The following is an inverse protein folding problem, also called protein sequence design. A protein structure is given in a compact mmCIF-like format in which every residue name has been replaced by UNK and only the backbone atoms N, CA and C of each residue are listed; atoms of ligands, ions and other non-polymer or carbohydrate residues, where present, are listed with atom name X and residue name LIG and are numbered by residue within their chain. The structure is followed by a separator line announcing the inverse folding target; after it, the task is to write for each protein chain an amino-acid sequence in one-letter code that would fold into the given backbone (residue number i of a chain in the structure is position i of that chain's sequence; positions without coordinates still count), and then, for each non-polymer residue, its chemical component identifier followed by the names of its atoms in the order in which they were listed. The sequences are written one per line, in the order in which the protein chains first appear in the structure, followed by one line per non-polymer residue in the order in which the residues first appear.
data_IF_308485336847
#
_entry.id   IF_308485336847
#
_cell.length_a   1.000
_cell.length_b   1.000
_cell.length_c   1.000
_cell.angle_alpha   90.00
_cell.angle_beta   90.00
_cell.angle_gamma   90.00
#
_symmetry.space_group_name_H-M   'P 1'
#
loop_
_entity.id
_entity.type
_entity.pdbx_description
1 polymer ?
#
# COMPACT_ATOMS: atom_id res chain seq x y z
N UNK A 1 66.32 63.49 -89.78
CA UNK A 1 66.03 63.50 -88.50
C UNK A 1 65.80 61.93 -88.72
N UNK A 2 66.29 61.40 -87.75
CA UNK A 2 66.71 59.90 -86.86
C UNK A 2 66.14 59.80 -85.80
N UNK A 3 65.04 58.84 -86.08
CA UNK A 3 64.08 58.96 -84.64
C UNK A 3 64.85 57.59 -84.05
N UNK A 4 66.20 57.13 -83.02
CA UNK A 4 66.35 56.17 -82.84
C UNK A 4 65.33 55.89 -81.30
N UNK A 5 64.64 54.89 -81.33
CA UNK A 5 63.67 53.96 -80.71
C UNK A 5 64.68 52.92 -79.57
N UNK A 6 64.95 52.86 -77.88
CA UNK A 6 65.42 52.35 -77.14
C UNK A 6 64.86 51.14 -77.35
N UNK A 7 65.72 49.88 -77.13
CA UNK A 7 65.52 48.73 -77.08
C UNK A 7 64.58 48.56 -75.55
N UNK A 8 63.59 48.06 -75.89
CA UNK A 8 63.32 47.32 -73.93
C UNK A 8 63.63 45.79 -73.80
N UNK A 9 64.85 45.67 -72.59
CA UNK A 9 65.33 44.81 -71.86
C UNK A 9 64.41 44.24 -71.32
N UNK A 10 64.39 43.03 -72.01
CA UNK A 10 63.68 41.74 -71.59
C UNK A 10 63.93 41.12 -69.96
N UNK A 11 63.58 41.65 -69.02
CA UNK A 11 63.60 41.55 -67.52
C UNK A 11 62.90 39.87 -67.18
N UNK A 12 63.51 39.11 -67.64
CA UNK A 12 62.99 37.47 -67.16
C UNK A 12 63.26 37.48 -65.84
N UNK A 13 62.89 37.76 -64.80
CA UNK A 13 62.96 38.12 -63.38
C UNK A 13 62.23 36.57 -63.06
N UNK A 14 63.29 35.64 -63.14
CA UNK A 14 63.22 34.51 -62.54
C UNK A 14 62.51 34.19 -61.19
N UNK A 15 60.82 34.62 -61.22
CA UNK A 15 60.04 34.69 -60.24
C UNK A 15 60.01 33.48 -59.21
N UNK A 16 61.54 32.62 -58.82
CA UNK A 16 61.31 31.73 -57.79
C UNK A 16 61.53 32.61 -56.76
N UNK A 17 60.11 32.80 -55.97
CA UNK A 17 59.42 33.03 -54.98
C UNK A 17 59.71 31.72 -54.22
N UNK A 18 60.78 32.08 -53.19
CA UNK A 18 61.03 30.81 -52.14
C UNK A 18 60.12 30.56 -51.30
N UNK A 19 58.23 31.62 -51.19
CA UNK A 19 57.11 31.32 -50.35
C UNK A 19 55.88 30.48 -51.22
N UNK A 20 56.20 29.99 -52.70
CA UNK A 20 55.51 29.11 -52.57
C UNK A 20 55.25 27.87 -52.25
N UNK A 21 56.67 27.60 -51.76
CA UNK A 21 56.15 25.78 -51.25
C UNK A 21 56.26 26.33 -49.40
N UNK A 22 56.52 27.21 -48.69
CA UNK A 22 55.96 28.21 -47.33
C UNK A 22 54.57 27.74 -47.24
N UNK A 23 53.38 28.21 -48.21
CA UNK A 23 52.11 28.40 -48.11
C UNK A 23 51.54 26.79 -48.43
N UNK A 24 52.04 26.37 -49.37
CA UNK A 24 51.08 24.59 -49.65
C UNK A 24 51.61 23.91 -48.28
N UNK A 25 52.53 24.17 -47.73
CA UNK A 25 52.86 23.19 -46.38
C UNK A 25 51.96 23.67 -45.42
N UNK A 26 51.82 24.80 -45.55
CA UNK A 26 50.84 25.52 -44.16
C UNK A 26 49.18 25.26 -44.67
N UNK A 27 48.94 25.41 -45.79
CA UNK A 27 47.92 25.09 -46.05
C UNK A 27 47.57 23.66 -45.41
N UNK A 28 48.54 22.76 -46.16
CA UNK A 28 48.45 21.04 -45.81
C UNK A 28 48.18 21.02 -44.75
N UNK A 29 48.96 21.66 -43.55
CA UNK A 29 48.52 21.84 -42.18
C UNK A 29 47.77 22.07 -41.80
N UNK A 30 47.15 23.33 -41.98
CA UNK A 30 45.46 23.72 -42.13
C UNK A 30 44.62 22.75 -42.22
N UNK A 31 44.84 21.99 -43.23
CA UNK A 31 43.69 20.67 -43.27
C UNK A 31 43.55 20.20 -42.48
N UNK A 32 45.36 19.11 -41.87
CA UNK A 32 45.65 18.08 -41.17
C UNK A 32 44.60 18.27 -39.98
N UNK A 33 45.05 19.52 -39.51
CA UNK A 33 44.28 20.46 -38.42
C UNK A 33 42.99 20.03 -38.15
N UNK A 34 42.07 20.44 -39.13
CA UNK A 34 40.99 20.65 -39.75
C UNK A 34 40.19 19.34 -39.18
N UNK A 35 40.60 18.47 -39.77
CA UNK A 35 40.49 17.04 -40.23
C UNK A 35 40.20 16.91 -38.77
N UNK A 36 41.49 16.75 -38.41
CA UNK A 36 42.02 16.38 -36.79
C UNK A 36 40.93 16.55 -35.92
N UNK A 37 40.68 17.62 -35.59
CA UNK A 37 39.87 18.25 -35.34
C UNK A 37 38.30 18.00 -35.00
N UNK A 38 37.68 17.84 -36.38
CA UNK A 38 36.87 17.60 -36.89
C UNK A 38 36.40 15.73 -36.35
N UNK A 39 37.52 14.51 -36.67
CA UNK A 39 37.53 13.35 -36.10
C UNK A 39 37.14 13.22 -34.76
N UNK A 40 37.84 14.24 -33.59
CA UNK A 40 37.69 14.55 -32.64
C UNK A 40 36.34 14.79 -32.04
N UNK A 41 35.36 15.99 -32.91
CA UNK A 41 34.34 16.28 -32.62
C UNK A 41 33.39 15.42 -32.44
N UNK A 42 33.36 14.50 -33.74
CA UNK A 42 32.71 12.93 -34.19
C UNK A 42 32.78 11.99 -32.47
N UNK A 43 34.11 11.76 -32.07
CA UNK A 43 34.49 10.90 -31.36
C UNK A 43 33.70 11.53 -30.45
N UNK A 44 33.70 12.89 -29.55
CA UNK A 44 33.28 13.45 -28.73
C UNK A 44 31.49 13.61 -29.00
N UNK A 45 30.92 13.76 -29.87
CA UNK A 45 29.65 13.52 -29.87
C UNK A 45 29.13 11.97 -29.76
N UNK A 46 29.95 11.28 -30.84
CA UNK A 46 29.46 9.91 -30.00
C UNK A 46 29.74 9.10 -28.63
N UNK A 47 30.53 9.95 -27.96
CA UNK A 47 30.79 9.66 -26.82
C UNK A 47 29.79 10.46 -25.75
N UNK A 48 28.81 11.27 -26.43
CA UNK A 48 27.85 11.99 -25.76
C UNK A 48 26.74 11.17 -25.69
N UNK A 49 26.58 10.80 -27.08
CA UNK A 49 25.63 10.02 -27.64
C UNK A 49 25.24 8.71 -26.45
N UNK A 50 26.29 8.31 -26.24
CA UNK A 50 26.59 6.56 -25.69
C UNK A 50 26.22 6.77 -24.12
N UNK A 51 27.34 8.03 -23.65
CA UNK A 51 26.90 8.56 -22.24
C UNK A 51 24.73 8.66 -22.30
N UNK A 52 24.48 9.36 -23.02
CA UNK A 52 22.96 9.70 -22.87
C UNK A 52 21.84 8.57 -22.79
N UNK A 53 22.48 7.66 -24.01
CA UNK A 53 21.75 6.17 -23.91
C UNK A 53 21.66 5.75 -22.62
N UNK A 54 23.04 5.44 -22.05
CA UNK A 54 23.61 4.55 -20.90
C UNK A 54 22.75 5.08 -19.38
N UNK A 55 22.29 6.86 -19.65
CA UNK A 55 21.95 7.26 -18.68
C UNK A 55 20.10 7.11 -19.01
N UNK A 56 19.36 7.17 -19.92
CA UNK A 56 18.16 7.05 -20.61
C UNK A 56 17.72 5.42 -19.99
N UNK A 57 18.98 4.09 -20.30
CA UNK A 57 18.71 2.98 -20.02
C UNK A 57 18.24 2.90 -18.58
N UNK A 58 19.23 3.40 -17.75
CA UNK A 58 19.86 2.72 -16.53
C UNK A 58 18.21 3.77 -15.62
N UNK A 59 17.51 4.93 -16.21
CA UNK A 59 16.57 5.85 -16.02
C UNK A 59 15.42 4.13 -16.29
N UNK A 60 15.11 4.05 -16.82
CA UNK A 60 14.10 2.99 -17.38
C UNK A 60 14.30 2.02 -16.71
N UNK A 61 15.41 1.51 -16.45
CA UNK A 61 15.64 0.00 -15.16
C UNK A 61 15.36 0.49 -14.06
N UNK A 62 15.21 1.64 -13.90
CA UNK A 62 14.78 2.46 -11.98
C UNK A 62 13.56 2.32 -12.20
N UNK A 63 12.89 2.56 -13.46
CA UNK A 63 11.66 3.16 -13.31
C UNK A 63 11.02 1.75 -13.04
N UNK A 64 11.17 0.58 -13.69
CA UNK A 64 10.77 -0.99 -14.41
C UNK A 64 10.95 -1.34 -12.64
N UNK A 65 12.11 -1.58 -12.15
CA UNK A 65 12.11 -2.22 -10.48
C UNK A 65 11.29 -1.18 -9.75
N UNK A 66 11.48 0.54 -9.80
CA UNK A 66 10.21 1.30 -8.53
C UNK A 66 8.72 0.48 -8.85
N UNK A 67 8.48 0.20 -10.15
CA UNK A 67 7.29 -0.66 -10.33
C UNK A 67 6.90 -1.61 -10.09
N UNK A 68 7.78 -2.60 -10.18
CA UNK A 68 7.88 -3.92 -9.95
C UNK A 68 7.61 -3.86 -8.41
N UNK A 69 8.18 -3.26 -7.36
CA UNK A 69 8.77 -3.01 -5.34
C UNK A 69 7.39 -2.36 -5.46
N UNK A 70 6.34 -1.63 -6.43
CA UNK A 70 5.16 -0.98 -5.87
C UNK A 70 3.84 -2.19 -6.10
N UNK A 71 4.34 -2.83 -7.26
CA UNK A 71 3.35 -4.33 -7.34
C UNK A 71 3.27 -5.38 -6.38
N UNK A 72 4.55 -5.52 -6.07
CA UNK A 72 5.02 -6.40 -4.71
C UNK A 72 4.08 -5.98 -3.44
N UNK A 73 4.75 -4.81 -3.31
CA UNK A 73 4.05 -4.11 -1.85
C UNK A 73 2.33 -3.94 -2.00
N UNK A 74 1.68 -3.60 -2.99
CA UNK A 74 0.08 -3.63 -3.17
C UNK A 74 -0.19 -4.42 -3.11
N UNK A 75 0.38 -6.04 -3.57
CA UNK A 75 0.16 -7.50 -3.48
C UNK A 75 -0.02 -7.72 -2.19
N UNK A 76 0.88 -7.29 -1.47
CA UNK A 76 1.52 -7.96 0.04
C UNK A 76 0.40 -6.92 1.30
N UNK A 77 -0.40 -5.92 0.64
CA UNK A 77 -0.80 -5.02 0.99
C UNK A 77 -2.31 -6.02 1.40
N UNK A 78 -2.79 -6.07 -0.24
CA UNK A 78 -3.73 -6.87 0.12
C UNK A 78 -4.01 -8.22 0.43
N UNK A 79 -2.96 -9.17 0.31
CA UNK A 79 -3.13 -10.83 0.97
C UNK A 79 -3.32 -10.54 2.30
N UNK A 80 -2.40 -9.28 3.24
CA UNK A 80 -3.09 -9.29 4.58
C UNK A 80 -4.01 -8.44 4.53
N UNK A 81 -4.49 -8.05 4.12
CA UNK A 81 -5.84 -7.29 4.00
C UNK A 81 -6.71 -8.68 3.81
N UNK A 82 -7.42 -9.09 3.16
CA UNK A 82 -8.07 -10.01 2.91
C UNK A 82 -7.94 -11.18 3.65
N UNK A 83 -6.76 -11.71 4.40
CA UNK A 83 -6.77 -12.90 5.10
C UNK A 83 -7.58 -12.03 6.79
N UNK A 84 -7.23 -10.77 7.03
CA UNK A 84 -7.78 -10.28 7.80
C UNK A 84 -9.61 -9.64 8.01
N UNK A 85 -9.92 -9.47 6.60
CA UNK A 85 -11.19 -9.68 6.76
C UNK A 85 -11.94 -11.14 6.60
N UNK A 86 -11.29 -12.05 6.04
CA UNK A 86 -11.63 -13.91 6.12
C UNK A 86 -11.60 -13.75 7.66
N UNK A 87 -10.44 -13.94 8.71
CA UNK A 87 -10.47 -13.94 9.78
C UNK A 87 -11.88 -13.00 10.48
N UNK A 88 -12.26 -12.58 10.41
CA UNK A 88 -13.25 -11.61 10.73
C UNK A 88 -14.58 -11.93 10.59
N UNK A 89 -14.87 -12.29 8.84
CA UNK A 89 -16.17 -13.07 8.90
C UNK A 89 -16.19 -14.61 9.38
N UNK A 90 -14.85 -15.56 9.80
CA UNK A 90 -15.06 -16.42 9.79
C UNK A 90 -14.94 -16.32 11.65
N UNK A 91 -14.95 -15.25 12.52
CA UNK A 91 -15.24 -15.03 13.86
C UNK A 91 -16.49 -15.02 13.84
N UNK A 92 -17.51 -13.63 13.08
CA UNK A 92 -18.81 -13.42 13.05
C UNK A 92 -19.49 -14.83 12.52
N UNK A 93 -18.97 -15.31 11.68
CA UNK A 93 -19.59 -17.06 11.95
C UNK A 93 -19.73 -18.03 13.29
N UNK A 94 -18.83 -18.02 13.94
CA UNK A 94 -18.74 -18.30 15.43
C UNK A 94 -19.49 -17.86 16.47
N UNK A 95 -19.51 -16.40 15.99
CA UNK A 95 -20.79 -15.70 17.22
C UNK A 95 -22.08 -16.12 16.85
N UNK A 96 -22.50 -16.39 15.41
CA UNK A 96 -23.73 -16.74 14.59
C UNK A 96 -24.00 -17.76 15.36
N UNK A 97 -23.24 -19.18 15.15
CA UNK A 97 -23.82 -20.31 15.75
C UNK A 97 -23.84 -20.67 16.88
N UNK A 98 -23.10 -19.32 18.01
CA UNK A 98 -23.36 -19.42 19.64
C UNK A 98 -25.03 -18.57 19.67
N UNK A 99 -25.36 -18.10 18.88
CA UNK A 99 -26.74 -17.47 18.66
C UNK A 99 -27.49 -18.20 18.44
N UNK A 100 -27.88 -18.70 17.36
CA UNK A 100 -28.12 -20.01 17.03
C UNK A 100 -28.59 -21.45 18.29
N UNK A 101 -27.48 -21.56 18.46
CA UNK A 101 -27.34 -22.66 19.80
C UNK A 101 -28.51 -22.06 21.04
N UNK A 102 -28.33 -20.59 21.22
CA UNK A 102 -29.48 -20.05 22.43
C UNK A 102 -30.49 -19.21 21.83
N UNK A 103 -30.94 -19.25 20.71
CA UNK A 103 -31.95 -19.50 19.68
C UNK A 103 -33.30 -20.79 20.16
N UNK A 104 -32.11 -21.69 19.96
CA UNK A 104 -32.85 -23.15 20.29
C UNK A 104 -32.89 -22.97 21.56
N UNK A 105 -32.63 -22.78 22.24
CA UNK A 105 -32.70 -22.92 23.97
C UNK A 105 -34.47 -22.12 24.55
N UNK A 106 -34.09 -20.36 23.34
CA UNK A 106 -35.14 -20.14 23.77
C UNK A 106 -36.55 -20.38 23.19
N UNK A 107 -36.67 -21.00 22.16
CA UNK A 107 -37.64 -21.74 21.37
C UNK A 107 -37.75 -23.17 22.50
N UNK A 108 -36.97 -23.61 22.32
CA UNK A 108 -37.41 -25.07 23.66
C UNK A 108 -37.82 -24.55 24.94
N UNK A 109 -37.80 -23.38 25.26
CA UNK A 109 -38.31 -22.57 26.86
C UNK A 109 -39.97 -22.31 26.11
N UNK A 110 -40.11 -22.34 25.07
CA UNK A 110 -41.79 -21.81 24.50
C UNK A 110 -41.40 -20.70 24.07
N UNK A 111 -40.60 -19.64 24.01
CA UNK A 111 -40.33 -18.62 23.27
C UNK A 111 -40.71 -18.15 22.08
N UNK A 112 -40.78 -16.99 22.13
CA UNK A 112 -41.31 -17.24 20.23
C UNK A 112 -39.91 -16.31 19.62
N UNK A 113 -39.02 -17.08 18.66
CA UNK A 113 -38.04 -17.17 18.00
C UNK A 113 -37.52 -16.83 16.50
N UNK A 114 -38.74 -16.77 16.00
CA UNK A 114 -39.13 -16.75 14.18
C UNK A 114 -38.75 -15.60 13.93
N UNK A 115 -38.56 -14.44 14.74
CA UNK A 115 -38.24 -13.04 14.14
C UNK A 115 -36.82 -13.29 13.99
N UNK A 116 -36.19 -13.63 15.00
CA UNK A 116 -34.44 -13.53 15.42
C UNK A 116 -33.89 -14.73 14.38
N UNK A 117 -34.62 -15.84 14.31
CA UNK A 117 -34.01 -17.10 13.62
C UNK A 117 -34.26 -16.35 11.95
N UNK A 118 -35.10 -15.92 11.67
CA UNK A 118 -35.26 -14.80 9.76
C UNK A 118 -33.90 -13.69 10.11
N UNK A 119 -33.71 -13.26 11.39
CA UNK A 119 -32.54 -12.29 11.65
C UNK A 119 -31.26 -13.09 11.32
N UNK A 120 -30.97 -14.24 11.87
CA UNK A 120 -30.00 -15.24 11.58
C UNK A 120 -29.64 -15.67 10.50
N UNK A 121 -30.47 -15.99 9.67
CA UNK A 121 -30.19 -16.48 8.02
C UNK A 121 -30.00 -15.10 7.82
N UNK A 122 -30.61 -14.52 7.72
CA UNK A 122 -30.49 -13.25 6.74
C UNK A 122 -28.76 -12.81 7.01
N UNK A 123 -28.32 -12.63 8.93
CA UNK A 123 -26.70 -12.65 8.80
C UNK A 123 -25.86 -13.55 8.22
N UNK A 124 -26.12 -14.96 8.49
CA UNK A 124 -25.43 -16.22 7.62
C UNK A 124 -25.95 -15.44 6.02
N UNK A 125 -26.61 -15.43 5.27
CA UNK A 125 -26.62 -14.93 3.80
C UNK A 125 -25.36 -13.85 3.58
N UNK A 126 -25.67 -13.29 4.14
CA UNK A 126 -25.04 -11.35 4.13
C UNK A 126 -23.44 -12.16 4.75
N UNK A 127 -23.12 -13.04 5.46
CA UNK A 127 -21.64 -13.70 5.84
C UNK A 127 -21.19 -14.45 4.52
N UNK A 128 -21.92 -15.03 4.09
CA UNK A 128 -21.61 -15.94 2.39
C UNK A 128 -21.25 -14.76 1.08
N UNK A 129 -22.22 -13.61 1.47
CA UNK A 129 -21.68 -12.42 0.57
C UNK A 129 -20.43 -11.83 0.62
N UNK A 130 -20.10 -11.39 1.81
CA UNK A 130 -18.55 -10.89 2.34
C UNK A 130 -17.51 -11.92 1.70
N UNK A 131 -17.80 -13.16 2.06
CA UNK A 131 -16.68 -14.41 1.54
C UNK A 131 -16.65 -14.14 0.04
N UNK A 132 -17.54 -14.27 -0.61
CA UNK A 132 -17.74 -14.41 -2.12
C UNK A 132 -17.27 -13.22 -2.76
N UNK A 133 -17.51 -11.73 -1.81
CA UNK A 133 -17.04 -11.02 -2.43
C UNK A 133 -15.24 -10.54 -2.23
N UNK A 134 -14.82 -11.12 -1.14
CA UNK A 134 -13.32 -11.26 -0.76
C UNK A 134 -12.55 -12.11 -1.33
N UNK A 135 -13.35 -12.93 -2.23
CA UNK A 135 -12.92 -14.35 -3.07
C UNK A 135 -13.03 -13.69 -4.55
N UNK A 136 -13.64 -13.48 -5.22
CA UNK A 136 -13.83 -12.12 -6.36
C UNK A 136 -12.84 -11.02 -6.79
N UNK A 137 -12.51 -10.20 -5.07
CA UNK A 137 -11.33 -9.15 -5.28
C UNK A 137 -10.93 -9.52 -5.08
N UNK A 138 -9.71 -10.98 -4.64
CA UNK A 138 -8.79 -11.50 -4.70
C UNK A 138 -8.22 -11.83 -6.16
N UNK A 139 -8.86 -12.71 -7.22
CA UNK A 139 -9.17 -12.96 -8.38
C UNK A 139 -9.09 -11.34 -9.36
N UNK A 140 -9.95 -10.66 -8.83
CA UNK A 140 -9.53 -9.19 -9.91
C UNK A 140 -8.35 -8.74 -9.61
N UNK A 141 -7.14 -9.00 -8.52
CA UNK A 141 -6.09 -7.97 -8.32
C UNK A 141 -5.12 -8.30 -9.09
N UNK A 142 -4.79 -9.37 -9.54
CA UNK A 142 -4.02 -10.26 -10.30
C UNK A 142 -4.18 -9.23 -11.57
N UNK A 143 -5.66 -9.38 -11.85
CA UNK A 143 -5.69 -8.63 -13.40
C UNK A 143 -5.30 -6.75 -13.30
N UNK A 144 -5.59 -6.31 -12.79
CA UNK A 144 -5.39 -4.72 -11.62
C UNK A 144 -3.85 -4.99 -11.54
N UNK A 145 -2.93 -5.36 -11.20
CA UNK A 145 -1.78 -5.59 -11.00
C UNK A 145 -1.22 -5.46 -12.28
N UNK A 146 -1.68 -6.27 -13.18
CA UNK A 146 -1.01 -6.28 -14.72
C UNK A 146 -1.00 -4.97 -15.33
N UNK A 147 -1.95 -3.79 -14.90
CA UNK A 147 -2.50 -2.84 -15.61
C UNK A 147 -0.54 -2.17 -15.67
N UNK A 148 -0.31 -1.39 -16.92
CA UNK A 148 0.86 -0.31 -16.72
C UNK A 148 0.80 0.52 -15.96
N UNK A 149 -0.33 1.04 -15.32
CA UNK A 149 -0.40 2.68 -14.52
C UNK A 149 -0.15 1.94 -13.71
N UNK A 150 0.21 2.53 -12.53
CA UNK A 150 -0.08 2.30 -11.61
C UNK A 150 -0.41 2.78 -10.33
N UNK A 151 -0.54 4.41 -11.01
CA UNK A 151 -1.48 5.16 -10.63
C UNK A 151 -3.47 4.60 -9.98
N UNK A 152 -3.76 4.15 -11.73
CA UNK A 152 -4.70 3.52 -11.70
C UNK A 152 -5.03 2.21 -11.39
N UNK A 153 -4.02 1.32 -11.18
CA UNK A 153 -4.14 0.22 -10.31
C UNK A 153 -4.07 0.42 -9.02
N UNK A 154 -3.60 1.40 -8.64
CA UNK A 154 -4.17 1.78 -6.84
C UNK A 154 -5.26 2.46 -6.41
N UNK A 155 -5.80 3.05 -7.81
CA UNK A 155 -7.29 3.55 -7.40
C UNK A 155 -8.36 2.40 -7.78
N UNK A 156 -8.03 1.62 -8.53
CA UNK A 156 -9.14 0.22 -9.12
C UNK A 156 -9.01 -0.76 -7.64
N UNK A 157 -7.67 -1.00 -6.74
CA UNK A 157 -7.51 -1.41 -5.83
C UNK A 157 -8.13 -1.11 -4.41
N UNK A 158 -8.07 -0.04 -4.20
CA UNK A 158 -8.76 0.56 -3.33
C UNK A 158 -10.30 0.70 -3.24
N UNK A 159 -10.64 1.29 -4.24
CA UNK A 159 -12.53 1.02 -4.63
C UNK A 159 -12.83 -0.57 -4.39
N UNK A 160 -12.22 -1.28 -4.88
CA UNK A 160 -12.12 -2.79 -4.81
C UNK A 160 -11.98 -3.43 -2.98
N UNK A 161 -10.93 -2.90 -2.43
CA UNK A 161 -11.09 -2.81 -0.54
C UNK A 161 -12.19 -2.11 0.13
N UNK A 162 -12.44 -0.83 -0.65
CA UNK A 162 -13.38 -0.28 -0.05
C UNK A 162 -15.18 -1.21 -0.18
N UNK A 163 -15.16 -1.64 -1.25
CA UNK A 163 -16.47 -2.43 -1.41
C UNK A 163 -16.61 -3.88 -1.13
N UNK A 164 -15.17 -4.87 -0.62
CA UNK A 164 -14.88 -6.46 0.15
C UNK A 164 -15.47 -5.19 1.36
N UNK A 165 -14.86 -4.55 1.76
CA UNK A 165 -14.97 -4.05 3.32
C UNK A 165 -16.50 -3.82 3.33
N UNK A 166 -17.12 -3.18 2.75
CA UNK A 166 -18.77 -2.88 2.91
C UNK A 166 -19.54 -3.85 2.90
N UNK A 167 -18.70 -5.18 2.19
CA UNK A 167 -19.72 -6.39 2.34
C UNK A 167 -19.44 -7.15 3.57
N UNK A 168 -18.31 -6.53 4.30
CA UNK A 168 -18.26 -7.14 5.85
C UNK A 168 -18.52 -6.50 6.94
N UNK A 169 -18.59 -5.32 6.83
CA UNK A 169 -19.34 -4.51 7.84
C UNK A 169 -21.18 -5.01 7.74
N UNK A 170 -21.61 -5.27 6.15
CA UNK A 170 -23.26 -5.32 6.35
C UNK A 170 -23.17 -6.78 6.87
N UNK A 171 -22.52 -7.43 6.83
CA UNK A 171 -22.51 -9.06 7.37
C UNK A 171 -22.41 -8.62 8.92
N UNK A 172 -21.42 -8.05 9.85
CA UNK A 172 -21.38 -7.61 11.36
C UNK A 172 -22.83 -6.73 11.55
N UNK A 173 -23.52 -6.02 10.55
CA UNK A 173 -24.56 -5.48 11.15
C UNK A 173 -25.86 -6.52 11.21
N UNK A 174 -26.14 -7.41 10.27
CA UNK A 174 -27.13 -8.40 10.05
C UNK A 174 -26.81 -9.31 11.50
N UNK A 175 -25.68 -9.60 11.34
CA UNK A 175 -25.29 -10.37 12.81
C UNK A 175 -25.65 -9.42 14.69
N UNK A 176 -25.35 -8.37 14.34
CA UNK A 176 -25.60 -7.05 15.45
C UNK A 176 -27.81 -7.62 15.57
N UNK A 177 -27.92 -7.24 14.44
CA UNK A 177 -29.16 -6.76 14.39
C UNK A 177 -30.21 -8.31 14.73
N UNK A 178 -29.82 -9.38 14.78
CA UNK A 178 -29.92 -11.05 14.95
C UNK A 178 -30.08 -11.20 17.14
N UNK A 179 -28.77 -10.47 16.96
CA UNK A 179 -28.04 -10.70 18.32
C UNK A 179 -28.92 -9.07 19.44
N UNK A 180 -29.45 -8.69 19.02
CA UNK A 180 -30.21 -7.13 19.47
C UNK A 180 -31.80 -8.18 19.79
N UNK A 181 -32.75 -8.17 18.88
CA UNK A 181 -33.12 -9.40 18.75
C UNK A 181 -33.58 -10.07 19.93
N UNK A 182 -32.93 -11.19 19.89
CA UNK A 182 -32.44 -12.46 21.17
C UNK A 182 -32.82 -11.38 22.62
N UNK A 183 -31.70 -10.31 23.18
CA UNK A 183 -32.14 -9.66 23.65
C UNK A 183 -33.39 -8.61 24.39
N UNK A 184 -33.61 -8.29 23.52
CA UNK A 184 -35.22 -8.08 23.59
C UNK A 184 -36.26 -9.44 24.29
N UNK A 185 -36.25 -11.09 23.53
CA UNK A 185 -36.82 -11.99 24.20
C UNK A 185 -36.10 -12.73 25.75
N UNK A 186 -35.17 -12.02 25.84
CA UNK A 186 -34.67 -12.29 26.79
C UNK A 186 -35.13 -11.33 28.62
N UNK A 187 -35.42 -9.83 27.83
CA UNK A 187 -35.90 -9.30 28.70
C UNK A 187 -37.63 -9.07 29.04
N UNK A 188 -38.04 -10.33 28.30
CA UNK A 188 -39.41 -10.28 29.27
C UNK A 188 -39.65 -10.21 30.12
N UNK A 189 -40.05 -10.06 31.32
CA UNK A 189 -40.04 -9.48 32.53
C UNK A 189 -40.85 -10.97 32.95
N UNK A 190 -40.35 -12.09 33.35
CA UNK A 190 -40.86 -13.55 34.19
C UNK A 190 -42.30 -12.15 34.74
N UNK A 191 -44.04 -13.20 34.30
CA UNK A 191 -45.04 -12.54 35.39
C UNK A 191 -44.47 -12.36 36.64
N UNK A 192 -44.66 -11.44 37.07
CA UNK A 192 -44.30 -11.30 38.47
C UNK A 192 -45.38 -12.24 39.40
N UNK A 193 -44.55 -13.56 39.63
CA UNK A 193 -45.09 -14.01 40.84
C UNK A 193 -46.11 -13.24 41.91
N UNK A 194 -47.59 -13.82 41.93
CA UNK A 194 -48.60 -12.86 42.35
C UNK A 194 -47.48 -12.46 44.13
N UNK A 195 -47.78 -11.59 44.97
CA UNK A 195 -47.36 -11.21 45.66
C UNK A 195 -48.11 -12.19 46.90
N UNK A 196 -47.81 -13.66 47.45
CA UNK A 196 -47.36 -14.03 48.49
C UNK A 196 -47.52 -13.29 50.14
N UNK A 197 -48.54 -13.00 50.55
CA UNK A 197 -48.68 -12.40 51.73
C UNK A 197 -47.78 -12.36 52.77
N UNK A 198 -47.64 -10.84 52.91
CA UNK A 198 -46.80 -10.36 53.86
C UNK A 198 -46.26 -11.48 54.93
N UNK A 199 -45.21 -11.80 55.20
CA UNK A 199 -44.52 -12.14 57.05
C UNK A 199 -44.62 -10.80 57.79
N UNK A 200 -45.15 -11.52 58.42
CA UNK A 200 -45.48 -9.84 60.41
C UNK A 200 -43.97 -10.18 60.55
N UNK A 201 -43.67 -8.65 61.38
CA UNK A 201 -42.36 -8.25 61.88
C UNK A 201 -41.92 -8.92 62.76
N UNK A 202 -40.77 -9.39 62.45
CA UNK A 202 -39.61 -10.23 63.97
C UNK A 202 -38.69 -9.04 64.11
N UNK A 203 -38.42 -9.54 65.76
CA UNK A 203 -37.77 -8.57 66.08
C UNK A 203 -36.59 -8.11 65.88
N UNK A 204 -35.76 -7.02 66.05
CA UNK A 204 -34.31 -6.74 66.36
C UNK A 204 -33.33 -7.37 66.57
N UNK A 205 -32.21 -7.58 66.84
CA UNK A 205 -30.97 -7.95 67.08
C UNK A 205 -29.69 -6.45 66.94
N UNK A 206 -29.79 -6.03 67.67
CA UNK A 206 -28.51 -5.60 68.45
C UNK A 206 -27.25 -5.28 67.36
N UNK A 207 -26.22 -4.60 67.18
CA UNK A 207 -25.22 -3.93 67.14
C UNK A 207 -24.02 -5.10 67.01
N UNK A 208 -23.47 -4.54 65.37
CA UNK A 208 -22.22 -5.11 64.75
C UNK A 208 -20.68 -4.35 64.92
N UNK A 209 -20.23 -5.00 64.93
CA UNK A 209 -18.75 -4.50 64.86
C UNK A 209 -18.30 -3.91 64.01
N UNK A 210 -17.63 -2.42 64.17
CA UNK A 210 -16.78 -1.78 63.01
C UNK A 210 -15.57 -3.03 62.22
N UNK A 211 -15.80 -2.75 60.96
CA UNK A 211 -14.76 -3.59 60.31
C UNK A 211 -13.13 -3.06 60.31
N UNK A 212 -11.84 -3.37 60.41
CA UNK A 212 -10.78 -2.95 60.57
C UNK A 212 -10.08 -2.37 58.99
N UNK A 213 -9.32 -1.33 58.92
CA UNK A 213 -8.75 -0.99 57.51
C UNK A 213 -8.15 -2.21 57.26
N UNK A 214 -8.16 -2.37 55.76
CA UNK A 214 -7.20 -3.02 54.50
C UNK A 214 -5.87 -2.25 54.64
N UNK A 215 -4.74 -3.08 54.61
CA UNK A 215 -3.58 -2.27 54.52
C UNK A 215 -3.78 -2.01 52.81
N UNK A 216 -3.01 -0.84 52.81
CA UNK A 216 -2.64 -0.16 51.37
C UNK A 216 -1.72 -1.12 50.36
N UNK A 217 -2.25 -1.48 49.19
CA UNK A 217 -0.89 -1.79 48.45
C UNK A 217 0.07 -0.86 48.07
N UNK A 218 1.29 -1.66 47.80
CA UNK A 218 2.70 -0.77 47.84
C UNK A 218 2.46 -1.36 45.77
N UNK A 219 2.96 0.36 45.26
CA UNK A 219 3.21 0.20 44.12
C UNK A 219 4.17 -0.72 43.46
N UNK A 220 3.76 -1.42 42.73
CA UNK A 220 4.76 -2.34 41.34
C UNK A 220 5.79 -1.51 40.80
N UNK A 221 6.82 -1.96 40.45
CA UNK A 221 8.33 -1.34 40.23
C UNK A 221 7.98 -1.06 38.23
N UNK A 222 8.15 -0.06 37.81
CA UNK A 222 7.78 0.10 36.18
C UNK A 222 9.24 -0.45 35.70
N UNK A 223 8.59 -1.14 34.57
CA UNK A 223 9.85 -1.61 34.10
C UNK A 223 11.18 -0.39 33.35
N UNK A 224 12.07 -0.15 33.36
CA UNK A 224 13.62 0.01 33.05
C UNK A 224 13.37 -0.09 31.08
N UNK A 225 13.76 0.47 30.41
CA UNK A 225 13.87 0.46 29.03
C UNK A 225 15.27 0.04 29.00
N UNK A 226 15.23 -1.12 27.85
CA UNK A 226 16.19 -1.66 27.49
C UNK A 226 16.96 -0.83 27.00
N UNK A 227 17.95 -0.54 26.66
CA UNK A 227 19.51 -0.08 26.09
C UNK A 227 19.08 -0.59 24.36
N UNK A 228 19.44 0.29 23.59
CA UNK A 228 19.62 -0.21 21.82
C UNK A 228 21.19 -0.81 21.96
N UNK A 229 21.62 -1.62 21.34
CA UNK A 229 22.52 -2.14 21.02
C UNK A 229 23.28 -0.93 19.87
N UNK A 230 24.37 -0.37 20.26
CA UNK A 230 25.04 0.67 18.88
C UNK A 230 25.62 -0.12 18.13
N UNK A 231 25.38 0.31 16.73
CA UNK A 231 26.60 0.01 15.50
C UNK A 231 28.22 -0.13 15.70
N UNK A 232 28.17 -1.06 15.29
CA UNK A 232 30.26 -1.21 15.44
C UNK A 232 30.65 -1.06 13.95
N UNK A 233 31.49 -0.28 14.01
CA UNK A 233 32.11 0.41 13.04
C UNK A 233 32.98 -0.62 12.09
N UNK A 234 32.78 -1.07 10.84
CA UNK A 234 32.98 -2.06 10.12
C UNK A 234 34.40 -1.55 9.44
N UNK A 235 35.72 -2.35 9.23
CA UNK A 235 36.86 -1.48 8.32
C UNK A 235 36.75 -1.30 7.47
#
# INVERSE_FOLDING_TARGET
MTSASPALADNDRDDRSPNRGWKERIFERAKDIRERLQIKREEHEEKREEKANERDERKQERIEQLTEKRKEKLLAFWERSSQRMQRFVDQLRRIADRVGERLARLSEAGKDTDESEALLDDAYGTMDDAERAIASASAAVEDILADNEPKEAFKKLRALHKETLGAVKQAHRALAAAIKSIRGLSATPEPAASPLASPSPSPSPSESPTPSPSPTETPSPTPTPSESPSPSPTP
#
